data_IF_050800065975
#
_entry.id   IF_050800065975
#
_cell.length_a   1.000
_cell.length_b   1.000
_cell.length_c   1.000
_cell.angle_alpha   90.00
_cell.angle_beta   90.00
_cell.angle_gamma   90.00
#
_symmetry.space_group_name_H-M   'P 1'
#
loop_
_entity.id
_entity.type
_entity.pdbx_description
1 polymer ?
#
# COMPACT_ATOMS: atom_id res chain seq x y z
N UNK A 1 -4.51 30.38 -11.88
CA UNK A 1 -4.22 29.08 -11.64
C UNK A 1 -4.34 28.50 -10.11
N UNK A 2 -4.89 27.34 -9.90
CA UNK A 2 -4.87 26.48 -8.35
C UNK A 2 -3.58 26.51 -8.55
N UNK A 3 -3.40 26.07 -7.13
CA UNK A 3 -1.70 26.22 -6.64
C UNK A 3 -2.12 24.74 -5.88
N UNK A 4 -2.19 23.70 -6.52
CA UNK A 4 -2.02 22.34 -6.23
C UNK A 4 -0.70 21.76 -5.93
N UNK A 5 0.07 21.07 -4.45
CA UNK A 5 0.72 20.84 -4.13
C UNK A 5 0.48 19.53 -4.33
N UNK A 6 1.64 18.04 -4.43
CA UNK A 6 1.60 16.99 -4.08
C UNK A 6 2.99 17.02 -3.39
N UNK A 7 2.84 16.10 -1.91
CA UNK A 7 3.83 15.86 -0.97
C UNK A 7 4.22 14.71 -1.27
N UNK A 8 5.27 13.89 -1.39
CA UNK A 8 5.87 12.23 -1.43
C UNK A 8 5.52 11.84 -2.69
N UNK A 9 5.89 12.66 -3.94
CA UNK A 9 5.83 12.46 -5.32
C UNK A 9 6.46 11.05 -5.58
N UNK A 10 7.59 10.84 -5.11
CA UNK A 10 8.61 9.54 -5.53
C UNK A 10 8.42 8.57 -5.08
N UNK A 11 7.00 8.40 -4.20
CA UNK A 11 6.83 7.33 -3.60
C UNK A 11 5.56 6.75 -4.04
N UNK A 12 5.05 5.46 -3.70
CA UNK A 12 4.44 4.54 -4.68
C UNK A 12 3.09 5.15 -4.77
N UNK A 13 2.52 5.62 -4.12
CA UNK A 13 1.59 6.36 -4.13
C UNK A 13 1.60 7.70 -5.05
N UNK A 14 2.55 8.51 -4.15
CA UNK A 14 2.62 9.99 -4.70
C UNK A 14 2.94 10.07 -6.62
N UNK A 15 3.77 8.95 -6.61
CA UNK A 15 4.30 8.52 -7.94
C UNK A 15 3.03 8.41 -9.16
N UNK A 16 1.43 7.55 -8.80
CA UNK A 16 0.75 7.11 -9.11
C UNK A 16 -0.60 8.38 -9.43
N UNK A 17 -0.28 9.32 -8.48
CA UNK A 17 -1.24 10.36 -8.75
C UNK A 17 -0.29 11.83 -9.73
N UNK A 18 0.86 11.57 -9.56
CA UNK A 18 1.85 12.55 -10.56
C UNK A 18 1.44 12.04 -11.81
N UNK A 19 1.40 10.88 -12.26
CA UNK A 19 1.23 10.18 -13.19
C UNK A 19 -0.06 10.37 -13.59
N UNK A 20 -1.08 10.92 -12.98
CA UNK A 20 -2.41 11.07 -13.59
C UNK A 20 -2.78 12.62 -13.42
N UNK A 21 -2.16 13.22 -12.57
CA UNK A 21 -2.64 14.73 -12.56
C UNK A 21 -1.25 15.37 -12.88
N UNK A 22 -1.26 16.49 -13.27
CA UNK A 22 -0.01 17.76 -13.48
C UNK A 22 -0.04 18.73 -12.31
N UNK A 23 0.16 17.88 -11.00
CA UNK A 23 0.58 19.34 -10.04
C UNK A 23 1.36 20.28 -10.56
N UNK A 24 0.30 21.59 -9.96
CA UNK A 24 1.71 23.07 -10.26
C UNK A 24 2.90 23.12 -9.27
N UNK A 25 2.84 22.48 -8.13
CA UNK A 25 4.09 21.47 -7.41
C UNK A 25 4.24 20.66 -7.15
N UNK A 26 5.27 19.87 -7.12
CA UNK A 26 5.57 18.57 -6.51
C UNK A 26 7.08 18.15 -4.96
N UNK A 27 6.93 17.79 -4.52
CA UNK A 27 7.89 17.76 -3.41
C UNK A 27 8.33 16.33 -2.83
N UNK A 28 9.27 16.03 -1.95
CA UNK A 28 9.82 14.94 -1.35
C UNK A 28 9.56 15.31 0.15
N UNK A 29 9.16 14.79 1.06
CA UNK A 29 8.95 15.27 2.61
C UNK A 29 10.07 15.68 3.54
N UNK A 30 11.35 15.53 2.47
CA UNK A 30 12.44 15.87 3.01
C UNK A 30 13.06 16.85 2.62
N UNK A 31 12.05 17.70 1.11
CA UNK A 31 12.48 19.27 0.76
C UNK A 31 11.02 19.91 1.00
N UNK A 32 11.05 19.43 1.73
CA UNK A 32 9.05 20.25 1.73
C UNK A 32 8.91 21.56 2.40
N UNK A 33 9.94 21.82 3.17
CA UNK A 33 10.46 23.31 3.94
C UNK A 33 10.60 24.21 2.64
N UNK A 34 10.89 23.96 1.33
CA UNK A 34 11.34 25.08 0.64
C UNK A 34 9.34 25.41 0.19
N UNK A 35 8.28 24.31 0.44
CA UNK A 35 7.00 25.12 0.19
C UNK A 35 6.54 25.67 1.69
N UNK A 36 6.90 25.95 2.54
CA UNK A 36 6.52 26.70 3.85
C UNK A 36 6.10 28.11 3.65
N UNK A 37 4.71 28.33 4.21
CA UNK A 37 4.06 29.26 4.16
C UNK A 37 3.42 29.52 2.00
N UNK A 38 3.28 28.45 1.27
CA UNK A 38 3.14 28.22 -0.06
C UNK A 38 1.75 28.72 0.17
N UNK A 39 1.15 28.21 1.03
CA UNK A 39 -0.58 27.98 1.46
C UNK A 39 -1.36 27.75 0.21
N UNK A 40 -1.10 26.56 -0.59
CA UNK A 40 -1.79 25.92 -1.90
C UNK A 40 -3.27 25.70 -1.80
N UNK A 41 -3.82 25.91 -2.74
CA UNK A 41 -5.39 25.79 -2.61
C UNK A 41 -5.68 24.50 -2.30
N UNK A 42 -4.76 23.35 -2.80
CA UNK A 42 -5.11 21.81 -2.83
C UNK A 42 -3.69 21.41 -2.08
N UNK A 43 -3.58 20.90 -1.42
CA UNK A 43 -2.44 19.81 -0.90
C UNK A 43 -2.87 18.96 -1.04
N UNK A 44 -2.06 17.54 -1.42
CA UNK A 44 -2.43 15.96 -1.10
C UNK A 44 -1.31 15.57 -0.61
N UNK A 45 -1.25 15.11 0.49
CA UNK A 45 -0.13 14.89 1.57
C UNK A 45 0.10 13.43 1.52
N UNK A 46 0.87 12.87 0.32
CA UNK A 46 1.24 10.95 0.39
C UNK A 46 2.72 10.87 0.69
N UNK A 47 3.53 12.09 2.05
CA UNK A 47 4.60 11.90 2.12
C UNK A 47 4.73 10.76 3.57
N UNK A 48 3.70 9.81 3.83
CA UNK A 48 4.20 9.52 5.08
C UNK A 48 4.97 7.86 4.54
N UNK A 49 5.38 7.65 4.84
CA UNK A 49 6.25 5.91 5.06
C UNK A 49 5.39 5.06 5.56
N UNK A 50 5.09 3.92 4.58
CA UNK A 50 4.21 2.84 4.29
C UNK A 50 5.13 1.85 4.55
N UNK A 51 6.10 1.78 5.38
CA UNK A 51 6.71 0.85 5.49
C UNK A 51 6.71 -0.05 7.47
N UNK A 52 5.65 -1.06 7.12
CA UNK A 52 4.72 -1.37 8.10
C UNK A 52 5.95 -2.46 9.20
N UNK A 53 6.60 -2.88 8.98
CA UNK A 53 7.75 -3.38 9.11
C UNK A 53 8.56 -2.68 10.08
N UNK A 54 8.78 -1.61 9.45
CA UNK A 54 9.89 -0.57 10.31
C UNK A 54 9.19 -0.06 11.04
N UNK A 55 7.68 0.51 11.32
CA UNK A 55 6.90 1.02 12.06
C UNK A 55 6.75 0.33 13.16
N UNK A 56 6.90 -1.19 13.38
CA UNK A 56 6.11 -1.59 14.00
C UNK A 56 7.47 -2.27 14.90
N UNK A 57 8.83 -2.39 14.23
CA UNK A 57 10.11 -2.91 14.84
C UNK A 57 10.77 -1.37 15.77
N UNK A 58 10.31 -0.14 15.44
CA UNK A 58 10.63 1.39 16.00
C UNK A 58 9.28 1.94 16.34
N UNK A 59 8.48 1.77 16.95
CA UNK A 59 7.19 2.44 17.51
C UNK A 59 7.49 4.22 17.30
N UNK A 60 8.18 4.12 18.38
CA UNK A 60 8.44 5.79 18.70
C UNK A 60 9.16 6.66 17.29
N UNK A 61 10.28 6.04 16.96
CA UNK A 61 10.96 6.90 15.61
C UNK A 61 9.75 6.62 14.27
N UNK A 62 8.92 5.82 14.77
CA UNK A 62 7.49 5.83 13.46
C UNK A 62 6.93 6.71 13.70
N UNK A 63 6.54 7.32 15.27
CA UNK A 63 5.31 7.91 15.64
C UNK A 63 5.94 9.78 15.78
N UNK A 64 7.86 9.76 15.96
CA UNK A 64 8.39 11.32 15.48
C UNK A 64 8.06 11.81 14.09
N UNK A 65 7.71 10.56 12.83
CA UNK A 65 7.95 10.92 11.47
C UNK A 65 6.49 11.36 11.23
N UNK A 66 5.40 11.30 11.98
CA UNK A 66 3.63 11.61 12.49
C UNK A 66 3.83 13.06 12.53
N UNK A 67 4.72 13.25 14.21
CA UNK A 67 4.74 14.13 14.36
C UNK A 67 5.48 15.53 13.56
N UNK A 68 6.08 14.94 12.92
CA UNK A 68 7.29 15.99 11.36
C UNK A 68 5.87 16.07 10.12
N UNK A 69 5.10 14.89 10.15
CA UNK A 69 4.56 15.33 9.17
C UNK A 69 3.37 16.21 9.38
N UNK A 70 2.59 16.14 10.74
CA UNK A 70 1.61 17.04 11.30
C UNK A 70 2.32 18.63 11.26
N UNK A 71 3.27 18.65 12.11
CA UNK A 71 4.43 20.20 11.45
C UNK A 71 4.48 20.68 10.21
N UNK A 72 4.41 19.94 9.42
CA UNK A 72 5.11 20.43 7.94
C UNK A 72 3.80 20.78 7.33
N UNK A 73 2.32 19.97 7.64
CA UNK A 73 1.59 20.47 7.46
C UNK A 73 0.62 21.77 7.88
N UNK A 74 0.97 22.21 9.42
CA UNK A 74 0.93 23.41 9.46
C UNK A 74 1.56 24.61 8.93
N UNK A 75 2.99 24.41 8.65
CA UNK A 75 3.77 25.37 7.79
C UNK A 75 3.22 25.30 6.55
N UNK A 76 2.39 23.96 6.18
CA UNK A 76 2.12 24.74 4.60
C UNK A 76 0.71 25.69 4.72
N UNK A 77 0.08 25.41 5.48
CA UNK A 77 -1.05 26.05 5.80
C UNK A 77 -2.14 25.76 4.18
N UNK A 78 -2.31 24.43 4.04
CA UNK A 78 -3.36 24.70 2.81
C UNK A 78 -5.06 25.32 3.00
N UNK A 79 -5.28 25.83 2.49
CA UNK A 79 -6.86 25.60 1.62
C UNK A 79 -7.69 24.22 1.67
N UNK A 80 -7.65 23.05 1.46
CA UNK A 80 -7.71 22.08 1.07
C UNK A 80 -6.98 21.11 1.13
N UNK A 81 -6.58 20.31 1.93
CA UNK A 81 -5.84 18.74 2.89
C UNK A 81 -6.75 17.88 2.11
N UNK A 82 -5.79 17.14 1.48
CA UNK A 82 -5.92 15.55 1.25
C UNK A 82 -4.99 14.81 2.17
N UNK A 83 -5.13 13.92 3.22
CA UNK A 83 -4.39 12.98 3.53
C UNK A 83 -4.63 12.04 3.43
N UNK A 84 -3.58 10.87 2.52
CA UNK A 84 -3.39 9.81 2.26
C UNK A 84 -2.75 8.87 3.77
N UNK A 85 -3.70 8.29 4.00
CA UNK A 85 -4.07 7.34 5.07
C UNK A 85 -4.13 5.74 5.04
N UNK A 86 -4.05 5.00 5.25
CA UNK A 86 -4.13 3.64 5.95
C UNK A 86 -5.16 2.87 6.10
N UNK A 87 -5.93 1.89 5.82
CA UNK A 87 -6.64 0.71 6.91
C UNK A 87 -6.45 0.50 7.72
N UNK A 88 -4.93 0.29 8.19
CA UNK A 88 -4.53 -0.27 9.11
C UNK A 88 -5.12 0.28 10.62
N UNK A 89 -5.50 1.54 10.17
CA UNK A 89 -6.09 2.29 11.37
C UNK A 89 -7.21 1.59 12.11
N UNK A 90 -7.96 0.48 11.63
CA UNK A 90 -9.01 -0.16 12.46
C UNK A 90 -8.27 -1.47 12.54
N UNK A 91 -8.15 -1.80 13.53
CA UNK A 91 -7.91 -3.04 14.83
C UNK A 91 -8.70 -4.02 14.01
N UNK A 92 -10.09 -3.86 13.80
CA UNK A 92 -10.59 -5.34 13.29
C UNK A 92 -11.75 -4.25 11.81
N UNK A 93 -11.23 -5.03 11.14
CA UNK A 93 -11.54 -4.72 9.41
C UNK A 93 -13.11 -5.01 9.11
N UNK A 94 -13.70 -6.10 9.73
CA UNK A 94 -15.28 -6.78 9.20
C UNK A 94 -16.01 -5.60 9.59
N UNK A 95 -16.49 -5.69 7.75
CA UNK A 95 -17.64 -4.63 8.29
C UNK A 95 -17.70 -3.24 8.70
N UNK A 96 -16.83 -2.73 9.05
CA UNK A 96 -16.20 -1.18 9.37
C UNK A 96 -15.98 -0.56 7.95
N UNK A 97 -16.85 0.64 8.39
CA UNK A 97 -16.52 1.77 7.20
C UNK A 97 -16.31 3.15 7.93
N UNK A 98 -16.68 4.19 7.25
CA UNK A 98 -16.05 5.62 8.02
C UNK A 98 -16.58 5.55 8.99
N UNK A 99 -17.63 5.28 10.24
CA UNK A 99 -18.02 5.91 10.71
C UNK A 99 -18.03 5.32 11.93
N UNK A 100 -17.75 3.68 11.63
CA UNK A 100 -17.41 3.04 12.34
C UNK A 100 -16.18 3.47 13.84
N UNK A 101 -16.34 3.80 14.91
CA UNK A 101 -14.97 4.11 16.04
C UNK A 101 -13.83 3.11 15.85
N UNK A 102 -12.94 4.22 15.91
CA UNK A 102 -11.81 4.01 16.13
C UNK A 102 -11.01 4.24 17.21
N UNK A 103 -10.28 3.50 18.05
CA UNK A 103 -9.34 3.42 19.01
C UNK A 103 -8.22 3.01 18.98
N UNK A 104 -7.08 3.04 19.70
CA UNK A 104 -6.06 2.69 19.63
C UNK A 104 -5.15 1.49 19.99
N UNK A 105 -6.48 1.05 20.52
CA UNK A 105 -6.59 -0.33 21.80
C UNK A 105 -6.39 -1.57 20.50
N UNK A 106 -5.43 -2.37 20.83
CA UNK A 106 -5.16 -3.58 19.74
C UNK A 106 -4.39 -3.33 18.11
N UNK A 107 -4.17 -2.36 18.35
CA UNK A 107 -3.66 -1.44 16.67
C UNK A 107 -2.05 -1.88 17.15
N UNK A 108 -1.43 -2.85 15.92
CA UNK A 108 0.68 -2.49 16.34
C UNK A 108 0.74 -0.84 15.75
N UNK A 109 1.71 -0.61 16.01
CA UNK A 109 2.37 0.63 16.37
C UNK A 109 1.90 1.32 14.24
N UNK A 110 2.50 0.73 13.72
CA UNK A 110 1.92 1.64 11.99
C UNK A 110 0.49 1.65 12.05
N UNK A 111 -0.38 1.33 12.52
CA UNK A 111 -2.04 1.62 12.67
C UNK A 111 -2.53 2.49 13.17
N UNK A 112 -1.88 2.26 14.79
CA UNK A 112 -1.76 3.10 15.94
C UNK A 112 -1.50 4.83 15.51
N UNK A 113 -0.07 5.14 14.80
CA UNK A 113 0.57 6.17 14.88
C UNK A 113 -0.25 6.85 13.67
N UNK A 114 -0.60 6.21 12.65
CA UNK A 114 -1.09 6.73 11.52
C UNK A 114 -3.01 7.40 12.21
N UNK A 115 -3.56 6.39 12.79
CA UNK A 115 -4.87 6.40 13.77
C UNK A 115 -4.43 8.29 14.54
N UNK A 116 -2.69 8.40 15.14
CA UNK A 116 -2.60 9.34 15.74
C UNK A 116 -2.42 10.59 14.93
N UNK A 117 -1.59 10.45 13.63
CA UNK A 117 -1.72 11.45 12.57
C UNK A 117 -3.67 12.16 12.02
N UNK A 118 -4.06 10.96 11.97
CA UNK A 118 -5.47 11.54 11.54
C UNK A 118 -5.96 11.89 12.55
N UNK A 119 -6.15 11.72 13.54
CA UNK A 119 -6.33 13.12 14.83
C UNK A 119 -6.22 14.34 14.72
N UNK A 120 -4.74 14.01 15.08
CA UNK A 120 -4.07 15.63 14.66
C UNK A 120 -4.32 16.76 13.30
N UNK A 121 -4.55 15.97 12.49
CA UNK A 121 -4.97 16.30 11.44
C UNK A 121 -6.22 17.01 11.37
N UNK A 122 -7.59 16.17 11.82
CA UNK A 122 -8.79 16.38 12.44
C UNK A 122 -8.96 18.34 12.71
N UNK A 123 -7.64 17.37 14.24
CA UNK A 123 -7.88 18.98 14.79
C UNK A 123 -7.20 20.38 14.70
N UNK A 124 -5.96 20.12 13.25
CA UNK A 124 -5.63 21.21 12.64
C UNK A 124 -6.50 21.80 11.63
N UNK A 125 -7.04 20.98 10.51
CA UNK A 125 -7.78 20.77 9.89
C UNK A 125 -8.83 20.10 9.22
N UNK A 126 -10.12 21.12 10.47
CA UNK A 126 -11.53 19.28 10.31
C UNK A 126 -12.04 19.36 9.40
N UNK A 127 -12.04 19.98 7.93
CA UNK A 127 -12.21 19.76 6.17
C UNK A 127 -11.33 18.71 5.74
N UNK A 128 -10.57 18.89 5.88
CA UNK A 128 -9.41 17.59 5.35
C UNK A 128 -10.04 16.49 4.97
N UNK A 129 -10.03 15.80 3.83
CA UNK A 129 -10.23 14.45 3.32
C UNK A 129 -9.38 13.88 3.66
N UNK A 130 -9.53 12.78 4.39
CA UNK A 130 -9.16 11.67 4.58
C UNK A 130 -9.44 10.18 4.23
N UNK A 131 -8.54 9.97 3.08
CA UNK A 131 -8.48 8.81 2.32
C UNK A 131 -7.25 7.70 2.87
N UNK A 132 -8.23 6.53 3.39
CA UNK A 132 -7.72 5.31 3.48
C UNK A 132 -7.74 4.30 2.79
N UNK A 133 -6.49 4.01 2.06
CA UNK A 133 -6.04 3.08 1.26
C UNK A 133 -5.47 1.25 1.79
N UNK A 134 -6.39 0.56 1.27
CA UNK A 134 -6.36 -1.06 1.14
C UNK A 134 -4.89 -1.38 0.56
N UNK A 135 -4.72 -2.64 0.03
CA UNK A 135 -3.57 -3.31 -0.17
C UNK A 135 -3.65 -2.93 -1.73
N UNK A 136 -2.69 -2.34 -2.62
CA UNK A 136 -2.53 -0.97 -3.95
C UNK A 136 -1.89 -2.18 -4.54
N UNK A 137 -1.93 -1.68 -5.87
CA UNK A 137 -1.44 -1.95 -7.25
C UNK A 137 -1.29 -0.94 -7.87
N UNK A 138 -0.22 -0.66 -9.06
CA UNK A 138 -0.31 0.28 -10.30
C UNK A 138 1.38 0.35 -10.73
N UNK A 139 1.72 1.48 -11.15
CA UNK A 139 2.81 1.59 -12.02
C UNK A 139 3.87 1.79 -10.51
N UNK A 140 5.08 0.87 -10.91
CA UNK A 140 5.89 1.01 -9.69
C UNK A 140 6.04 0.10 -8.14
N UNK A 141 5.21 -1.29 -8.56
CA UNK A 141 4.29 -1.88 -7.51
C UNK A 141 6.07 -2.73 -7.33
N UNK A 142 5.93 -2.77 -5.87
CA UNK A 142 7.46 -3.28 -5.09
C UNK A 142 7.39 -4.13 -3.99
N UNK A 143 6.04 -4.61 -3.52
CA UNK A 143 5.70 -5.40 -2.38
C UNK A 143 4.02 -5.75 -2.19
N UNK A 144 3.78 -6.83 -1.79
CA UNK A 144 2.76 -7.60 -1.55
C UNK A 144 2.48 -8.84 -2.10
N UNK A 145 1.49 -9.34 -2.40
CA UNK A 145 1.06 -10.87 -2.79
C UNK A 145 1.07 -10.99 -4.24
N UNK A 146 0.62 -9.53 -4.86
CA UNK A 146 0.73 -9.36 -6.43
C UNK A 146 2.46 -9.11 -6.90
N UNK A 147 3.17 -8.51 -6.11
CA UNK A 147 4.19 -8.53 -6.39
C UNK A 147 4.86 -9.95 -6.46
N UNK A 148 4.68 -10.51 -5.65
CA UNK A 148 5.41 -11.86 -5.00
C UNK A 148 4.49 -12.72 -6.35
N UNK A 149 4.08 -12.81 -6.67
CA UNK A 149 2.90 -13.86 -7.67
C UNK A 149 3.75 -13.30 -9.18
N UNK A 150 3.87 -11.93 -9.04
CA UNK A 150 4.66 -11.80 -11.06
C UNK A 150 6.28 -11.57 -10.48
N UNK A 151 6.89 -11.90 -9.29
CA UNK A 151 8.63 -12.36 -9.09
C UNK A 151 8.73 -13.34 -9.57
N UNK A 152 8.01 -14.01 -8.25
CA UNK A 152 8.16 -15.46 -7.97
C UNK A 152 9.19 -15.51 -7.07
N UNK A 153 10.27 -14.56 -7.45
CA UNK A 153 11.58 -14.54 -6.71
C UNK A 153 11.46 -13.65 -5.34
N UNK A 154 11.99 -14.59 -4.15
CA UNK A 154 12.13 -13.82 -2.32
C UNK A 154 12.66 -12.52 -2.77
N UNK A 155 12.26 -11.34 -1.90
CA UNK A 155 12.93 -10.26 -2.05
C UNK A 155 14.17 -10.27 -0.58
N UNK A 156 14.37 -11.15 0.27
CA UNK A 156 15.29 -11.72 1.34
C UNK A 156 14.90 -12.60 2.00
N UNK A 157 15.75 -13.62 1.97
CA UNK A 157 15.73 -15.08 2.36
C UNK A 157 16.85 -14.84 4.21
N UNK A 158 15.92 -15.83 5.07
CA UNK A 158 16.69 -16.16 5.87
C UNK A 158 17.82 -16.73 5.87
N UNK A 159 18.97 -16.58 6.81
CA UNK A 159 20.15 -17.15 6.52
C UNK A 159 20.27 -18.68 6.75
N UNK A 160 19.86 -19.45 7.24
CA UNK A 160 19.21 -20.75 6.85
C UNK A 160 18.44 -21.12 5.19
N UNK A 161 17.52 -20.56 5.11
CA UNK A 161 16.77 -20.65 3.39
C UNK A 161 18.00 -20.36 2.55
N UNK A 162 19.05 -18.99 2.98
CA UNK A 162 20.06 -18.74 1.99
C UNK A 162 20.93 -20.17 1.54
N UNK A 163 21.48 -20.46 2.83
CA UNK A 163 22.11 -21.66 2.88
C UNK A 163 22.15 -23.06 2.20
N UNK A 164 20.56 -23.30 2.51
CA UNK A 164 20.41 -24.28 1.82
C UNK A 164 20.45 -23.74 0.47
N UNK A 165 19.76 -22.92 -0.22
CA UNK A 165 19.36 -22.70 -1.44
C UNK A 165 20.70 -21.84 -2.39
N UNK A 166 21.59 -21.71 -1.71
CA UNK A 166 23.27 -21.15 -1.92
C UNK A 166 23.95 -22.45 -2.62
N UNK A 167 23.60 -23.35 -2.16
CA UNK A 167 24.23 -24.79 -2.49
C UNK A 167 23.82 -25.65 -3.65
N UNK A 168 22.06 -25.01 -3.84
CA UNK A 168 21.76 -25.76 -5.13
C UNK A 168 21.78 -25.05 -6.70
N UNK A 169 22.24 -23.78 -6.39
CA UNK A 169 22.60 -22.69 -7.35
C UNK A 169 23.61 -21.72 -6.98
N UNK A 170 24.25 -21.37 -7.95
CA UNK A 170 25.03 -20.20 -8.16
C UNK A 170 24.20 -18.77 -7.95
N UNK A 171 23.05 -18.95 -8.61
CA UNK A 171 22.42 -17.73 -9.10
C UNK A 171 21.86 -17.00 -8.24
N UNK A 172 21.23 -17.89 -7.02
CA UNK A 172 21.35 -18.02 -5.49
C UNK A 172 22.49 -17.07 -4.42
N UNK A 173 23.41 -18.04 -4.70
CA UNK A 173 24.66 -17.79 -3.88
C UNK A 173 25.16 -16.13 -4.33
N UNK A 174 24.83 -16.01 -5.63
CA UNK A 174 25.69 -14.64 -6.26
C UNK A 174 24.69 -13.56 -6.26
N UNK A 175 23.34 -13.91 -5.93
CA UNK A 175 22.55 -13.02 -6.41
C UNK A 175 21.92 -12.26 -5.02
N UNK A 176 22.28 -12.42 -4.04
CA UNK A 176 21.72 -12.45 -2.48
C UNK A 176 23.05 -11.84 -1.67
N UNK A 177 22.92 -10.78 -0.92
CA UNK A 177 23.83 -10.36 0.23
C UNK A 177 23.03 -9.91 1.50
N UNK A 178 24.34 -10.24 2.15
CA UNK A 178 23.62 -10.04 4.14
C UNK A 178 23.57 -8.48 4.08
N UNK A 179 22.57 -8.52 4.95
CA UNK A 179 21.86 -6.90 5.09
C UNK A 179 22.37 -7.18 6.62
N UNK A 180 21.90 -5.57 6.88
CA UNK A 180 22.42 -5.17 8.40
C UNK A 180 21.21 -5.91 9.48
N UNK A 181 20.32 -6.10 9.20
CA UNK A 181 18.82 -6.71 9.63
C UNK A 181 19.23 -8.15 9.82
N UNK A 182 20.39 -8.74 9.67
CA UNK A 182 21.10 -10.25 9.12
C UNK A 182 19.77 -11.24 8.50
N UNK A 183 19.22 -10.63 7.28
CA UNK A 183 18.59 -11.11 6.16
C UNK A 183 19.35 -11.16 4.81
N UNK A 184 19.40 -12.15 3.74
CA UNK A 184 20.17 -11.89 2.78
C UNK A 184 18.99 -11.56 1.93
N UNK A 185 19.35 -9.87 1.11
CA UNK A 185 18.77 -9.30 0.52
C UNK A 185 18.81 -9.77 -0.96
N UNK A 186 18.07 -9.39 -2.14
CA UNK A 186 18.25 -9.57 -4.00
C UNK A 186 19.29 -8.66 -3.97
N UNK A 187 20.22 -8.83 -4.25
CA UNK A 187 21.28 -7.17 -5.18
C UNK A 187 21.27 -7.10 -6.40
N UNK A 188 20.77 -8.04 -7.22
CA UNK A 188 20.48 -7.53 -8.36
C UNK A 188 21.44 -7.87 -9.50
N UNK A 189 23.20 -8.69 -8.92
CA UNK A 189 23.82 -8.74 -9.30
C UNK A 189 23.84 -10.48 -10.59
N UNK A 190 22.46 -10.70 -10.54
CA UNK A 190 22.38 -12.11 -11.38
C UNK A 190 21.16 -12.02 -12.08
N UNK A 191 20.91 -12.38 -13.42
CA UNK A 191 20.19 -12.38 -14.26
C UNK A 191 18.80 -12.66 -13.44
N UNK A 192 17.79 -11.99 -13.70
CA UNK A 192 16.82 -11.59 -13.01
C UNK A 192 15.52 -12.58 -13.54
N UNK A 193 15.71 -13.07 -14.50
CA UNK A 193 14.48 -14.13 -15.56
C UNK A 193 15.23 -15.63 -15.38
N UNK A 194 16.59 -15.85 -14.79
CA UNK A 194 17.32 -17.14 -14.89
C UNK A 194 16.74 -16.92 -13.29
N UNK A 195 17.28 -16.01 -12.30
CA UNK A 195 16.66 -16.65 -11.23
C UNK A 195 15.20 -16.54 -10.53
N UNK A 196 14.51 -15.87 -11.65
CA UNK A 196 12.87 -16.44 -11.33
C UNK A 196 12.30 -17.68 -11.61
N UNK A 197 12.96 -18.46 -13.00
CA UNK A 197 12.67 -19.54 -13.01
C UNK A 197 13.66 -20.61 -11.83
N UNK A 198 14.20 -20.56 -11.60
CA UNK A 198 15.05 -21.66 -10.97
C UNK A 198 13.77 -21.32 -9.75
N UNK A 199 13.30 -20.71 -8.61
CA UNK A 199 12.39 -20.18 -7.84
C UNK A 199 10.80 -20.73 -8.54
N UNK A 200 10.46 -20.48 -9.63
CA UNK A 200 9.60 -21.32 -10.09
C UNK A 200 9.39 -22.95 -10.21
N UNK A 201 10.23 -23.40 -10.59
CA UNK A 201 11.00 -24.78 -9.96
C UNK A 201 11.05 -25.20 -9.23
N UNK A 202 11.42 -24.53 -7.79
CA UNK A 202 11.53 -24.82 -6.32
C UNK A 202 10.10 -24.49 -5.94
N UNK A 203 9.88 -25.82 -4.46
CA UNK A 203 8.71 -25.43 -3.51
C UNK A 203 9.28 -24.37 -2.54
N UNK A 204 10.38 -23.91 -2.51
CA UNK A 204 10.17 -22.66 -1.49
C UNK A 204 10.47 -21.33 -2.71
N UNK A 205 9.50 -20.61 -2.92
CA UNK A 205 9.34 -19.42 -3.49
C UNK A 205 8.85 -18.45 -2.83
N UNK A 206 8.50 -16.79 -3.29
CA UNK A 206 7.70 -15.99 -2.64
C UNK A 206 6.43 -15.66 -2.40
N UNK A 207 5.88 -17.11 -2.91
CA UNK A 207 4.45 -17.49 -2.70
C UNK A 207 4.33 -18.16 -1.17
N UNK A 208 5.41 -18.69 -0.38
CA UNK A 208 5.59 -19.01 0.63
C UNK A 208 5.47 -18.26 1.75
N UNK A 209 5.27 -17.14 1.48
CA UNK A 209 5.01 -15.88 2.79
C UNK A 209 3.55 -15.32 3.00
N UNK A 210 2.58 -15.75 1.86
CA UNK A 210 0.91 -15.69 1.94
C UNK A 210 0.31 -17.05 2.20
N UNK A 211 -0.40 -17.22 3.36
CA UNK A 211 -1.29 -17.66 3.18
C UNK A 211 -2.20 -17.79 2.13
N UNK A 212 -2.69 -19.13 1.63
CA UNK A 212 -3.37 -18.94 0.37
C UNK A 212 -5.07 -18.63 0.83
N UNK A 213 -5.52 -18.43 1.72
CA UNK A 213 -6.75 -18.31 2.96
C UNK A 213 -6.72 -16.99 3.02
N UNK A 214 -5.71 -16.07 3.17
CA UNK A 214 -5.83 -14.32 3.43
C UNK A 214 -6.56 -13.88 2.15
N UNK A 215 -7.71 -13.62 2.85
CA UNK A 215 -8.29 -12.27 1.95
C UNK A 215 -8.06 -10.90 2.07
N UNK A 216 -7.59 -10.18 1.03
CA UNK A 216 -7.32 -9.35 0.92
C UNK A 216 -8.22 -8.15 -0.05
N UNK A 217 -8.57 -6.79 0.23
CA UNK A 217 -8.96 -5.59 -0.67
C UNK A 217 -7.99 -5.03 -1.50
N UNK A 218 -7.97 -5.42 -3.26
CA UNK A 218 -6.99 -4.69 -3.69
C UNK A 218 -7.78 -2.99 -4.46
N UNK A 219 -6.86 -2.20 -4.46
CA UNK A 219 -7.41 -1.20 -4.71
C UNK A 219 -5.91 -0.24 -6.20
N UNK A 220 -6.90 -0.16 -7.35
CA UNK A 220 -6.06 -0.09 -8.20
C UNK A 220 -5.69 1.52 -8.27
N UNK A 221 -4.22 2.10 -8.38
CA UNK A 221 -3.97 3.65 -8.02
C UNK A 221 -4.09 4.41 -9.04
N UNK A 222 -4.79 3.81 -10.13
CA UNK A 222 -5.03 4.35 -11.84
C UNK A 222 -5.91 5.20 -11.18
N UNK A 223 -6.78 4.98 -10.60
CA UNK A 223 -8.09 5.48 -10.25
C UNK A 223 -8.33 6.81 -8.85
N UNK A 224 -6.93 6.71 -8.05
CA UNK A 224 -6.80 7.66 -7.14
C UNK A 224 -7.32 9.01 -7.58
N UNK A 225 -6.54 9.51 -8.33
CA UNK A 225 -7.10 11.11 -8.14
C UNK A 225 -8.09 10.87 -8.64
N UNK A 226 -9.06 10.40 -9.75
CA UNK A 226 -10.22 10.56 -9.67
C UNK A 226 -11.31 10.36 -8.79
N UNK A 227 -11.19 9.27 -8.03
CA UNK A 227 -11.57 9.10 -6.68
C UNK A 227 -12.02 10.41 -5.39
N UNK A 228 -10.63 10.63 -5.68
CA UNK A 228 -9.95 11.82 -4.68
C UNK A 228 -10.90 13.04 -5.27
N UNK A 229 -10.86 13.10 -6.58
CA UNK A 229 -11.37 14.54 -6.64
C UNK A 229 -13.21 14.33 -7.04
N UNK A 230 -13.93 13.16 -6.87
CA UNK A 230 -15.07 12.96 -6.73
C UNK A 230 -15.36 13.13 -4.95
N UNK A 231 -14.56 13.17 -3.96
CA UNK A 231 -14.64 12.89 -2.87
C UNK A 231 -15.00 14.42 -1.95
N UNK A 232 -14.13 15.29 -2.85
CA UNK A 232 -13.63 16.56 -2.42
C UNK A 232 -14.99 17.36 -3.10
N UNK A 233 -15.58 16.58 -4.29
CA UNK A 233 -16.64 17.65 -4.57
C UNK A 233 -17.82 17.16 -4.43
N UNK A 234 -18.09 16.51 -3.48
CA UNK A 234 -19.10 15.74 -2.62
C UNK A 234 -18.58 16.13 -1.00
N UNK A 235 -17.58 17.00 -0.96
CA UNK A 235 -17.71 17.67 0.65
C UNK A 235 -17.14 16.43 1.92
N UNK A 236 -16.29 15.34 1.06
CA UNK A 236 -16.66 14.03 2.15
C UNK A 236 -15.41 14.62 3.10
N UNK A 237 -15.03 14.15 4.23
CA UNK A 237 -13.94 14.12 5.09
C UNK A 237 -13.26 12.88 5.14
N UNK A 238 -14.07 11.58 5.21
CA UNK A 238 -13.43 10.51 5.28
C UNK A 238 -13.85 9.86 4.04
N UNK A 239 -12.67 8.97 3.66
CA UNK A 239 -12.78 8.10 2.59
C UNK A 239 -12.25 6.83 2.48
N UNK A 240 -12.65 5.52 2.31
CA UNK A 240 -12.05 4.22 2.97
C UNK A 240 -12.27 3.61 0.95
N UNK A 241 -11.04 3.90 0.49
CA UNK A 241 -11.26 2.93 -0.76
C UNK A 241 -11.20 1.21 -1.04
N UNK A 242 -12.17 0.77 -0.68
CA UNK A 242 -12.94 -0.39 -0.50
C UNK A 242 -13.21 -1.68 -2.12
N UNK A 243 -12.53 -2.35 -2.35
CA UNK A 243 -12.92 -3.59 -3.12
C UNK A 243 -13.16 -4.86 -2.54
N UNK A 244 -14.11 -5.53 -3.31
CA UNK A 244 -15.03 -6.56 -2.20
C UNK A 244 -13.27 -7.37 -1.68
N UNK A 245 -13.59 -8.03 -0.82
CA UNK A 245 -12.76 -9.15 -0.34
C UNK A 245 -12.47 -10.81 -1.54
N UNK A 246 -11.05 -10.52 -2.29
CA UNK A 246 -10.88 -11.85 -2.79
C UNK A 246 -9.70 -12.56 -1.51
N UNK A 247 -9.95 -13.48 -1.95
CA UNK A 247 -8.45 -14.50 -1.22
C UNK A 247 -7.23 -14.74 -2.20
N UNK A 248 -6.33 -14.90 -1.77
CA UNK A 248 -4.76 -15.27 -2.34
C UNK A 248 -5.12 -16.02 -3.49
N UNK A 249 -5.78 -17.86 -2.86
CA UNK A 249 -5.77 -18.50 -3.64
C UNK A 249 -6.83 -18.10 -5.22
N UNK A 250 -8.02 -17.03 -4.96
CA UNK A 250 -8.60 -16.75 -6.05
C UNK A 250 -7.95 -15.87 -7.34
N UNK A 251 -6.97 -14.34 -6.38
CA UNK A 251 -6.31 -13.86 -7.18
C UNK A 251 -4.92 -14.78 -8.02
N UNK A 252 -4.41 -16.12 -7.09
CA UNK A 252 -3.54 -17.13 -7.92
C UNK A 252 -4.13 -17.57 -9.51
N UNK A 253 -5.14 -18.38 -8.73
CA UNK A 253 -5.88 -18.64 -9.98
C UNK A 253 -6.56 -18.06 -10.97
N UNK A 254 -7.36 -16.89 -11.08
CA UNK A 254 -7.34 -15.98 -12.00
C UNK A 254 -6.21 -15.46 -12.83
N UNK A 255 -4.54 -15.17 -12.00
CA UNK A 255 -3.96 -14.77 -13.09
C UNK A 255 -3.03 -15.51 -13.66
N UNK A 256 -2.99 -16.92 -13.39
CA UNK A 256 -2.28 -18.37 -13.67
C UNK A 256 -3.19 -18.69 -14.63
N UNK A 257 -4.50 -19.62 -14.24
CA UNK A 257 -5.12 -19.90 -14.55
C UNK A 257 -4.80 -21.46 -14.48
N UNK A 258 -3.79 -21.56 -13.12
CA UNK A 258 -3.83 -22.86 -12.40
C UNK A 258 -4.77 -22.74 -11.27
N UNK A 259 -5.72 -23.86 -10.57
CA UNK A 259 -6.06 -24.06 -9.64
C UNK A 259 -5.58 -24.64 -8.61
N UNK A 260 -6.24 -24.78 -7.62
CA UNK A 260 -4.83 -25.83 -6.11
C UNK A 260 -3.53 -25.07 -5.62
N UNK A 261 -3.51 -24.33 -5.61
CA UNK A 261 -2.20 -23.42 -5.03
C UNK A 261 -2.94 -23.30 -3.79
N UNK A 262 -2.12 -24.02 -2.72
CA UNK A 262 -2.90 -24.01 -0.87
C UNK A 262 -1.14 -23.61 -0.53
N UNK A 263 -0.95 -22.87 0.67
CA UNK A 263 0.05 -22.30 1.10
C UNK A 263 -1.02 -22.18 2.89
N UNK A 264 -0.62 -22.75 3.91
CA UNK A 264 -1.12 -22.25 4.83
C UNK A 264 0.31 -22.26 6.02
N UNK A 265 -0.08 -20.81 6.15
CA UNK A 265 0.92 -20.58 7.26
C UNK A 265 0.63 -21.14 8.98
N UNK A 266 1.41 -21.15 9.76
CA UNK A 266 0.87 -21.10 11.28
C UNK A 266 0.44 -20.35 12.19
N UNK A 267 0.57 -18.83 11.64
CA UNK A 267 -0.37 -17.81 12.30
C UNK A 267 -1.67 -17.94 11.56
N UNK A 268 -2.71 -17.24 11.98
CA UNK A 268 -4.04 -16.95 11.26
C UNK A 268 -4.04 -15.80 9.71
N UNK A 269 -4.65 -16.39 8.85
CA UNK A 269 -5.01 -15.79 7.36
C UNK A 269 -5.51 -13.99 7.82
N UNK A 270 -4.79 -13.53 6.88
CA UNK A 270 -5.23 -12.05 7.57
C UNK A 270 -6.99 -12.47 6.40
N UNK A 271 -7.72 -11.69 7.32
CA UNK A 271 -9.24 -11.18 6.80
C UNK A 271 -9.63 -9.71 6.50
N UNK A 272 -9.93 -9.38 5.61
CA UNK A 272 -9.84 -8.10 5.51
C UNK A 272 -11.37 -7.53 4.88
N UNK A 273 -12.34 -7.12 5.40
CA UNK A 273 -13.47 -6.65 4.68
C UNK A 273 -14.49 -5.08 4.87
N UNK A 274 -12.98 -4.16 4.88
CA UNK A 274 -13.74 -2.96 5.41
C UNK A 274 -14.85 -2.72 3.89
N UNK A 275 -15.58 -1.03 4.28
CA UNK A 275 -16.92 -0.93 3.61
C UNK A 275 -16.68 0.23 3.35
N UNK A 276 -16.93 1.35 2.45
CA UNK A 276 -17.13 2.59 2.24
C UNK A 276 -18.91 2.68 2.13
N UNK A 277 -19.58 3.82 3.00
CA UNK A 277 -20.56 4.38 3.04
C UNK A 277 -20.81 5.24 1.04
N UNK A 278 -19.35 5.96 1.11
CA UNK A 278 -19.30 6.68 -0.25
C UNK A 278 -19.30 5.30 -1.45
N UNK A 279 -19.42 4.44 -1.83
CA UNK A 279 -19.04 3.21 -2.30
C UNK A 279 -20.09 4.10 -3.45
N UNK A 280 -21.39 3.70 -3.27
CA UNK A 280 -22.59 4.84 -4.59
C UNK A 280 -21.70 6.10 -5.50
N UNK A 281 -20.92 6.69 -5.01
CA UNK A 281 -20.44 8.03 -5.31
C UNK A 281 -19.31 7.61 -6.15
N UNK A 282 -18.87 6.50 -6.07
CA UNK A 282 -17.43 6.02 -7.09
C UNK A 282 -17.99 4.71 -7.99
N UNK A 283 -19.28 4.41 -8.03
CA UNK A 283 -19.62 4.02 -8.85
C UNK A 283 -19.87 2.69 -8.73
N UNK A 284 -19.76 2.66 -7.38
CA UNK A 284 -20.08 0.70 -6.56
C UNK A 284 -21.24 0.93 -6.27
N UNK A 285 -21.22 -0.13 -5.55
CA UNK A 285 -22.56 -1.16 -4.51
C UNK A 285 -21.93 -1.82 -3.11
N UNK A 286 -23.22 -1.79 -2.53
CA UNK A 286 -22.60 -2.47 -1.13
C UNK A 286 -21.33 -2.49 -0.59
N UNK A 287 -21.39 -1.00 -0.37
CA UNK A 287 -20.10 -0.82 0.45
C UNK A 287 -18.71 -1.22 0.10
N UNK A 288 -18.52 -1.32 -1.27
CA UNK A 288 -17.60 -1.70 -2.39
C UNK A 288 -17.32 -0.80 -3.75
N UNK A 289 -16.64 -0.39 -4.18
CA UNK A 289 -16.37 0.36 -5.38
C UNK A 289 -16.00 -0.23 -6.62
N UNK A 290 -16.62 -1.63 -6.49
CA UNK A 290 -16.41 -2.70 -7.51
C UNK A 290 -17.32 -3.86 -7.34
N UNK A 291 -17.99 -4.36 -8.39
CA UNK A 291 -17.67 -6.50 -8.37
C UNK A 291 -16.76 -7.01 -7.66
N UNK A 292 -16.56 -8.20 -7.44
CA UNK A 292 -15.59 -8.92 -6.83
C UNK A 292 -15.09 -9.75 -8.57
N UNK A 293 -15.90 -9.78 -9.16
CA UNK A 293 -15.23 -10.10 -10.64
C UNK A 293 -14.57 -8.86 -11.92
N UNK A 294 -14.87 -7.73 -11.48
CA UNK A 294 -14.49 -6.88 -11.56
C UNK A 294 -12.79 -6.23 -11.71
N UNK A 295 -12.51 -6.47 -10.26
CA UNK A 295 -11.30 -6.26 -9.38
C UNK A 295 -10.44 -7.59 -9.80
N UNK A 296 -11.06 -8.86 -9.76
CA UNK A 296 -10.08 -10.11 -10.38
C UNK A 296 -10.08 -9.86 -11.55
N UNK A 297 -10.54 -9.28 -12.60
CA UNK A 297 -10.33 -9.00 -13.77
C UNK A 297 -9.44 -7.69 -14.24
N UNK A 298 -9.60 -6.75 -13.52
CA UNK A 298 -8.60 -5.67 -13.40
C UNK A 298 -7.22 -6.28 -12.94
N UNK A 299 -7.21 -7.33 -11.63
CA UNK A 299 -5.58 -7.03 -11.47
C UNK A 299 -5.09 -8.16 -12.65
N UNK A 300 -5.89 -9.31 -13.38
CA UNK A 300 -5.23 -9.84 -14.09
C UNK A 300 -4.50 -8.81 -15.22
N UNK A 301 -5.49 -8.05 -15.67
CA UNK A 301 -5.33 -7.12 -17.03
C UNK A 301 -3.89 -6.24 -16.69
N UNK A 302 -4.06 -6.06 -15.19
CA UNK A 302 -2.87 -5.13 -14.85
C UNK A 302 -1.21 -6.30 -14.91
N UNK A 303 -1.50 -7.26 -14.28
CA UNK A 303 -0.74 -8.49 -14.22
C UNK A 303 -0.09 -9.55 -15.67
N UNK A 304 -1.16 -8.85 -16.48
CA UNK A 304 -0.63 -9.30 -18.02
C UNK A 304 0.29 -8.12 -18.59
N UNK A 305 -0.38 -6.78 -18.12
CA UNK A 305 0.37 -5.95 -19.10
C UNK A 305 1.57 -5.56 -18.37
N UNK A 306 2.00 -5.63 -16.79
CA UNK A 306 3.19 -5.99 -16.45
C UNK A 306 4.51 -6.75 -17.03
N UNK A 307 3.67 -8.06 -17.34
CA UNK A 307 4.52 -8.99 -17.64
C UNK A 307 4.93 -8.95 -19.50
N UNK A 308 4.45 -8.23 -20.04
CA UNK A 308 5.33 -7.40 -21.14
C UNK A 308 5.83 -6.38 -21.61
#
# INVERSE_FOLDING_TARGET
>A
MAKDLLVGSTGFVGGNLAAKHAFAAVCHSTDIAAQFGAKPDLCVYAGVPAAMFLANADPDADLAVMAAGRENLRQLDPKQLVLISSIAVYADSRGKDEQSPMTPDGLPAYGRNRLQLERWVREDSPNALIVRLPALYGIGLKKNFLFDLHTITPAMLKPEKYTELAQKSPLVRDGYTLADNGFYKLNGAVDAAALREFFAGNDFNALAFTDSRSRYQFYHLARLWQDVQTALQNGLTTLNLTTPPVTAAEVYTTVTGKADWQNELPKPPFDYDLRSRHAALLGGADGYLCTKQQELDEICAFMRAWRN
#
